data_IF_067285502264
#
_entry.id   IF_067285502264
#
_cell.length_a   1.000
_cell.length_b   1.000
_cell.length_c   1.000
_cell.angle_alpha   90.00
_cell.angle_beta   90.00
_cell.angle_gamma   90.00
#
_symmetry.space_group_name_H-M   'P 1'
#
loop_
_entity.id
_entity.type
_entity.pdbx_description
1 polymer ?
#
# COMPACT_ATOMS: atom_id res chain seq x y z
N UNK A 1 0.68 20.03 -9.98
CA UNK A 1 1.15 18.41 -10.36
C UNK A 1 0.27 18.33 -11.61
N UNK A 2 0.57 17.45 -12.50
CA UNK A 2 -0.27 17.48 -13.49
C UNK A 2 -1.14 15.90 -13.66
N UNK A 3 -2.22 16.01 -14.42
CA UNK A 3 -3.06 14.97 -14.50
C UNK A 3 -2.49 13.43 -14.84
N UNK A 4 -1.45 13.36 -15.50
CA UNK A 4 -0.79 12.21 -15.46
C UNK A 4 -0.35 11.75 -14.53
N UNK A 5 0.42 12.78 -13.82
CA UNK A 5 0.85 11.91 -12.36
C UNK A 5 -0.17 11.51 -11.60
N UNK A 6 -1.15 12.82 -11.65
CA UNK A 6 -2.38 11.36 -10.55
C UNK A 6 -2.62 10.51 -10.86
N UNK A 7 -2.75 10.37 -11.99
CA UNK A 7 -3.05 8.51 -12.49
C UNK A 7 -2.09 7.42 -11.82
N UNK A 8 -0.90 8.19 -12.40
CA UNK A 8 0.48 7.64 -12.07
C UNK A 8 0.43 6.63 -10.51
N UNK A 9 0.24 8.12 -9.73
CA UNK A 9 -0.35 7.38 -8.28
C UNK A 9 -1.14 6.87 -8.03
N UNK A 10 -2.18 6.61 -8.48
CA UNK A 10 -3.50 5.93 -8.21
C UNK A 10 -3.25 4.21 -8.84
N UNK A 11 -2.65 4.78 -9.91
CA UNK A 11 -1.83 2.94 -10.88
C UNK A 11 -1.17 2.13 -9.90
N UNK A 12 -0.13 3.44 -9.52
CA UNK A 12 0.66 2.59 -8.43
C UNK A 12 0.19 2.05 -6.97
N UNK A 13 -0.22 2.45 -6.50
CA UNK A 13 -1.25 2.98 -5.55
C UNK A 13 -2.35 1.43 -5.58
N UNK A 14 -3.07 1.18 -6.97
CA UNK A 14 -3.82 -0.10 -6.95
C UNK A 14 -2.40 -1.51 -7.04
N UNK A 15 -1.75 -0.95 -7.85
CA UNK A 15 -0.58 -2.47 -8.07
C UNK A 15 -0.47 -2.65 -6.73
N UNK A 16 0.28 -2.14 -6.13
CA UNK A 16 0.60 -2.20 -4.60
C UNK A 16 -0.31 -2.95 -3.93
N UNK A 17 -1.41 -2.41 -3.78
CA UNK A 17 -2.63 -2.87 -2.81
C UNK A 17 -3.08 -4.45 -3.98
N UNK A 18 -3.20 -4.56 -4.72
CA UNK A 18 -3.35 -6.24 -5.56
C UNK A 18 -2.33 -7.08 -5.28
N UNK A 19 -1.02 -6.62 -5.13
CA UNK A 19 0.44 -7.53 -4.86
C UNK A 19 -0.36 -7.96 -3.12
N UNK A 20 -0.29 -7.08 -2.10
CA UNK A 20 -0.75 -6.72 -0.96
C UNK A 20 -2.13 -8.01 -0.17
N UNK A 21 -2.98 -8.04 -1.59
CA UNK A 21 -4.35 -9.06 -1.62
C UNK A 21 -3.38 -10.41 -1.87
N UNK A 22 -2.95 -10.50 -2.79
CA UNK A 22 -2.12 -11.45 -3.06
C UNK A 22 -1.75 -12.17 -2.25
N UNK A 23 -0.76 -11.50 -1.20
CA UNK A 23 0.12 -12.32 -0.61
C UNK A 23 -1.08 -12.49 0.84
N UNK A 24 -1.70 -11.76 1.22
CA UNK A 24 -2.86 -12.12 2.42
C UNK A 24 -4.26 -13.31 2.13
N UNK A 25 -4.23 -13.50 0.85
CA UNK A 25 -4.66 -14.81 0.59
C UNK A 25 -3.76 -15.99 0.56
N UNK A 26 -2.72 -15.46 0.10
CA UNK A 26 -1.72 -16.48 0.10
C UNK A 26 -1.58 -17.41 2.14
N UNK A 27 -1.52 -16.15 2.68
CA UNK A 27 -0.40 -16.32 3.73
C UNK A 27 -2.00 -16.73 5.00
N UNK A 28 -2.64 -16.74 4.81
CA UNK A 28 -4.08 -16.76 5.88
C UNK A 28 -3.65 -18.41 6.34
N UNK A 29 -2.83 -19.26 5.72
CA UNK A 29 -2.47 -20.54 6.51
C UNK A 29 -1.27 -20.42 7.99
N UNK A 30 -0.93 -19.39 7.49
CA UNK A 30 0.20 -19.10 9.02
C UNK A 30 -0.26 -18.96 9.89
N UNK A 31 0.52 -19.28 11.07
CA UNK A 31 0.14 -18.88 12.66
C UNK A 31 0.42 -17.95 12.64
N UNK A 32 -0.55 -16.80 13.39
CA UNK A 32 -0.75 -15.30 13.56
C UNK A 32 0.25 -14.97 13.29
N UNK A 33 1.80 -15.51 14.06
CA UNK A 33 2.86 -14.38 14.83
C UNK A 33 3.21 -14.32 13.48
N UNK A 34 3.71 -15.19 12.78
CA UNK A 34 4.05 -15.73 11.61
C UNK A 34 3.55 -14.96 10.20
N UNK A 35 2.14 -14.30 10.16
CA UNK A 35 1.42 -14.07 9.53
C UNK A 35 1.60 -12.17 9.41
N UNK A 36 1.43 -11.85 11.05
CA UNK A 36 1.80 -10.53 11.55
C UNK A 36 3.14 -10.35 11.17
N UNK A 37 4.15 -10.58 11.39
CA UNK A 37 5.61 -10.70 10.48
C UNK A 37 6.18 -10.25 9.51
N UNK A 38 5.63 -11.40 8.81
CA UNK A 38 5.62 -11.12 6.79
C UNK A 38 5.00 -10.27 6.93
N UNK A 39 3.49 -9.84 7.38
CA UNK A 39 2.66 -9.11 6.36
C UNK A 39 3.53 -7.96 6.87
N UNK A 40 4.34 -7.49 7.43
CA UNK A 40 5.07 -5.66 7.72
C UNK A 40 5.87 -5.69 6.61
N UNK A 41 7.00 -7.12 6.60
CA UNK A 41 7.97 -7.07 5.99
C UNK A 41 7.46 -7.20 4.13
N UNK A 42 6.38 -7.56 3.90
CA UNK A 42 5.72 -7.60 2.42
C UNK A 42 5.53 -6.16 2.21
N UNK A 43 4.56 -5.30 3.58
CA UNK A 43 4.03 -3.85 3.06
C UNK A 43 5.23 -3.20 2.62
N UNK A 44 6.64 -2.62 3.49
CA UNK A 44 7.88 -2.59 2.91
C UNK A 44 8.27 -2.76 1.32
N UNK A 45 8.77 -3.94 1.22
CA UNK A 45 9.04 -4.53 0.14
C UNK A 45 8.16 -4.13 -1.21
N UNK A 46 6.82 -4.24 -1.43
CA UNK A 46 5.81 -4.46 -1.68
C UNK A 46 5.38 -2.36 -2.55
N UNK A 47 5.05 -1.46 -1.14
CA UNK A 47 5.15 -0.36 -1.36
C UNK A 47 6.30 0.30 -2.04
N UNK A 48 7.29 -0.26 -0.69
CA UNK A 48 8.95 0.64 -1.50
C UNK A 48 9.43 0.30 -2.75
N UNK A 49 9.00 -0.75 -3.30
CA UNK A 49 9.18 -1.59 -4.42
C UNK A 49 8.42 -0.46 -5.49
N UNK A 50 7.56 -1.03 -5.27
CA UNK A 50 6.27 -0.39 -6.03
C UNK A 50 5.99 1.47 -6.51
N UNK A 51 6.61 2.09 -5.39
CA UNK A 51 6.74 3.79 -5.25
C UNK A 51 8.44 4.05 -5.81
N UNK A 52 9.26 3.13 -5.56
CA UNK A 52 10.61 3.66 -6.10
C UNK A 52 10.14 3.37 -7.41
N UNK A 53 10.04 2.78 -8.01
CA UNK A 53 9.45 3.17 -9.58
C UNK A 53 9.24 3.49 -10.04
N UNK A 54 7.81 4.25 -9.14
CA UNK A 54 7.32 5.58 -9.42
C UNK A 54 8.49 6.68 -9.45
N UNK A 55 9.33 7.21 -8.39
CA UNK A 55 9.91 8.01 -8.58
C UNK A 55 11.19 7.73 -8.83
N UNK A 56 11.58 7.05 -9.39
CA UNK A 56 12.76 6.67 -10.39
C UNK A 56 12.00 7.39 -11.95
N UNK A 57 10.31 7.51 -12.39
CA UNK A 57 10.39 7.78 -13.48
C UNK A 57 9.98 9.49 -13.68
N UNK A 58 9.37 9.78 -12.29
CA UNK A 58 8.91 10.79 -11.99
C UNK A 58 9.58 12.03 -11.09
N UNK A 59 11.02 12.11 -11.19
CA UNK A 59 11.23 13.15 -10.82
C UNK A 59 10.68 14.48 -10.45
N UNK A 60 11.30 15.36 -9.50
CA UNK A 60 10.47 16.64 -9.30
C UNK A 60 9.56 16.83 -8.46
N UNK A 61 8.93 16.00 -8.17
CA UNK A 61 6.89 15.64 -7.83
C UNK A 61 7.19 15.75 -6.32
N UNK A 62 6.68 16.56 -5.69
CA UNK A 62 6.29 16.57 -4.27
C UNK A 62 6.42 15.28 -3.44
N UNK A 63 7.49 15.22 -2.73
CA UNK A 63 7.03 13.88 -2.06
C UNK A 63 6.08 12.74 -1.26
N UNK A 64 5.99 14.81 -0.43
CA UNK A 64 4.65 14.64 0.79
C UNK A 64 3.05 14.35 -0.20
N UNK A 65 2.97 15.24 -1.06
CA UNK A 65 1.85 15.03 -1.54
C UNK A 65 1.57 13.74 -2.66
N UNK A 66 2.54 13.07 -3.06
CA UNK A 66 3.02 11.83 -3.83
C UNK A 66 2.06 10.71 -2.39
N UNK A 67 2.70 10.96 -1.13
CA UNK A 67 2.87 9.80 0.02
C UNK A 67 1.02 9.97 0.17
N UNK A 68 0.61 11.29 0.43
CA UNK A 68 -1.00 11.69 0.85
C UNK A 68 -1.33 11.23 -0.27
N UNK A 69 -1.41 11.45 -1.56
CA UNK A 69 -2.37 10.75 -2.54
C UNK A 69 -2.34 9.28 -2.93
N UNK A 70 -1.25 8.63 -2.63
CA UNK A 70 -1.12 7.15 -2.41
C UNK A 70 -1.68 6.87 -1.74
N UNK A 71 -1.69 7.16 -0.30
CA UNK A 71 -2.45 6.45 0.85
C UNK A 71 -3.92 7.07 0.51
N UNK A 72 -4.41 7.70 0.43
CA UNK A 72 -5.63 8.20 -0.45
C UNK A 72 -6.51 6.86 -1.48
N UNK A 73 -5.89 6.60 -2.67
CA UNK A 73 -6.17 6.10 -3.12
C UNK A 73 -6.69 4.44 -2.89
N UNK A 74 -5.13 4.10 -1.30
CA UNK A 74 -5.54 2.79 -1.35
C UNK A 74 -6.33 2.64 -0.33
N UNK A 75 -6.69 3.89 0.76
CA UNK A 75 -8.07 3.75 1.46
C UNK A 75 -9.42 3.81 0.87
N UNK A 76 -9.17 4.61 -0.43
CA UNK A 76 -10.67 4.57 -1.20
C UNK A 76 -10.78 3.27 -2.19
N UNK A 77 -9.72 2.60 -2.24
CA UNK A 77 -9.73 0.84 -2.79
C UNK A 77 -10.09 0.28 -1.48
N UNK A 78 -9.46 0.11 -0.62
CA UNK A 78 -10.07 -0.39 0.34
C UNK A 78 -11.34 -0.54 0.62
N UNK A 79 -11.98 0.46 1.06
CA UNK A 79 -13.44 1.09 1.37
C UNK A 79 -14.67 0.92 0.00
N UNK A 80 -14.13 0.46 -1.12
CA UNK A 80 -14.60 -0.31 -2.36
C UNK A 80 -15.02 -1.52 -2.34
N UNK A 81 -13.82 -1.95 -2.06
CA UNK A 81 -13.42 -3.32 -1.84
C UNK A 81 -14.34 -4.32 -0.63
N UNK A 82 -14.31 -3.26 0.12
CA UNK A 82 -14.20 -4.08 1.61
C UNK A 82 -15.91 -3.93 1.81
N UNK A 83 -16.65 -2.85 1.03
CA UNK A 83 -17.92 -2.35 1.30
C UNK A 83 -19.09 -3.51 -0.06
N UNK A 84 -18.19 -3.82 -1.42
CA UNK A 84 -18.90 -4.25 -2.44
C UNK A 84 -18.78 -5.68 -2.56
N UNK A 85 -17.55 -5.91 -2.65
CA UNK A 85 -16.93 -7.40 -3.15
C UNK A 85 -16.57 -8.46 -1.80
N UNK A 86 -16.07 -7.87 -0.95
CA UNK A 86 -15.74 -8.63 0.33
C UNK A 86 -17.05 -9.31 1.11
N UNK A 87 -16.85 -10.45 1.04
CA UNK A 87 -18.08 -11.46 1.79
C UNK A 87 -17.77 -12.05 2.75
N UNK A 88 -16.22 -12.51 3.04
CA UNK A 88 -15.60 -13.69 3.80
C UNK A 88 -15.68 -13.06 5.30
N UNK A 89 -14.87 -13.89 6.61
CA UNK A 89 -14.65 -13.39 7.67
C UNK A 89 -13.18 -12.88 8.16
N UNK A 90 -13.31 -11.72 9.08
CA UNK A 90 -12.83 -10.80 8.68
C UNK A 90 -11.72 -10.84 10.26
N UNK A 91 -11.53 -11.96 10.58
CA UNK A 91 -11.04 -12.27 11.88
C UNK A 91 -9.78 -11.99 11.99
N UNK A 92 -8.96 -11.66 10.48
CA UNK A 92 -7.32 -11.31 10.76
C UNK A 92 -7.37 -9.52 10.44
N UNK A 93 -8.70 -8.77 10.61
CA UNK A 93 -8.67 -7.72 9.99
C UNK A 93 -8.92 -6.97 11.75
N UNK A 94 -8.57 -7.53 12.26
CA UNK A 94 -8.59 -5.91 13.69
C UNK A 94 -8.09 -4.66 13.01
N UNK A 95 -8.80 -3.53 14.15
CA UNK A 95 -8.21 -2.34 13.59
C UNK A 95 -6.50 -2.34 13.81
N UNK A 96 -6.08 -3.02 14.54
CA UNK A 96 -4.17 -3.02 14.46
C UNK A 96 -3.69 -3.70 13.32
N UNK A 97 -4.27 -4.60 13.03
CA UNK A 97 -3.82 -5.89 12.01
C UNK A 97 -4.08 -4.60 10.78
N UNK A 98 -4.72 -3.70 10.95
CA UNK A 98 -5.14 -2.58 9.91
C UNK A 98 -4.31 -1.44 10.11
N UNK A 99 -4.25 -0.60 10.67
CA UNK A 99 -3.44 0.83 10.61
C UNK A 99 -2.10 0.76 11.25
N UNK A 100 -1.45 -0.67 11.50
CA UNK A 100 0.11 -0.63 11.41
C UNK A 100 0.68 -0.69 10.34
N UNK A 101 0.40 -1.72 9.31
CA UNK A 101 0.06 -1.81 7.67
C UNK A 101 0.31 -0.13 7.18
N UNK A 102 -0.93 0.08 7.20
CA UNK A 102 -0.93 1.54 6.69
C UNK A 102 -0.02 2.74 7.11
N UNK A 103 0.39 2.42 8.50
CA UNK A 103 1.18 3.50 8.69
C UNK A 103 3.27 3.09 8.37
N UNK A 104 3.11 1.70 8.24
CA UNK A 104 4.25 1.29 7.27
C UNK A 104 4.24 1.40 6.01
N UNK A 105 3.49 1.13 5.29
CA UNK A 105 3.28 1.58 4.16
C UNK A 105 3.25 3.16 3.51
N UNK A 106 2.60 3.89 4.34
CA UNK A 106 2.95 5.61 4.33
C UNK A 106 4.09 5.94 4.64
N UNK A 107 4.89 5.37 5.68
CA UNK A 107 6.52 5.74 6.18
C UNK A 107 6.89 5.51 5.02
N UNK A 108 7.13 3.91 4.54
CA UNK A 108 7.74 3.64 3.11
C UNK A 108 7.53 4.26 1.89
N UNK A 109 6.67 4.49 1.68
CA UNK A 109 6.41 5.44 0.55
C UNK A 109 6.93 6.76 0.60
N UNK A 110 6.68 7.80 1.68
CA UNK A 110 7.74 8.82 1.87
C UNK A 110 9.54 8.93 2.03
N UNK A 111 9.64 7.62 2.86
CA UNK A 111 11.04 7.37 2.61
C UNK A 111 11.68 6.83 1.58
N UNK A 112 11.06 6.34 0.50
CA UNK A 112 11.45 5.84 -0.85
C UNK A 112 11.61 7.20 -1.51
N UNK A 113 10.41 8.14 -1.44
CA UNK A 113 10.86 9.11 -1.79
C UNK A 113 11.57 10.25 -1.75
N UNK A 114 12.17 10.43 -0.41
CA UNK A 114 13.43 10.87 -0.19
C UNK A 114 14.24 11.01 -0.69
N UNK A 115 14.68 9.29 -0.95
CA UNK A 115 16.26 9.05 -1.28
C UNK A 115 16.01 9.01 -3.19
N UNK A 116 14.77 9.19 -3.47
CA UNK A 116 14.79 9.08 -5.46
C UNK A 116 14.45 10.16 -5.81
N UNK A 117 13.89 11.09 -5.30
CA UNK A 117 12.77 12.43 -5.74
C UNK A 117 13.49 13.18 -6.08
#
# INVERSE_FOLDING_TARGET
>A
MNTLTLFAIGLHAFIAWILMEVYVNNAHRFSRTWYIALHYGVVVLVFGAVFATFFQFHHGVSVFWTTVLGMLYVITIEIIVFRYLYSGERWFLNFIDWIFPMFIATTTIYAVGMLLS
#
